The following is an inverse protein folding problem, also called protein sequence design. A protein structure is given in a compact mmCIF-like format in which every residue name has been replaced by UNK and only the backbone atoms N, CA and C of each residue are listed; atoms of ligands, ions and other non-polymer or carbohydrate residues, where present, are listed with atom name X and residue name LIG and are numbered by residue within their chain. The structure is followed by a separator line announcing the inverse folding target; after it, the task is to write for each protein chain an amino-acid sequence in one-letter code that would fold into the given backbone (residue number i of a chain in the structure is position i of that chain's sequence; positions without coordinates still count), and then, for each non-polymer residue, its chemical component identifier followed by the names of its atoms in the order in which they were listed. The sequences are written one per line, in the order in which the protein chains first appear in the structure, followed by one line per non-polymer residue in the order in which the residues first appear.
data_IF_542488194903
#
_entry.id   IF_542488194903
#
_cell.length_a   1.000
_cell.length_b   1.000
_cell.length_c   1.000
_cell.angle_alpha   90.00
_cell.angle_beta   90.00
_cell.angle_gamma   90.00
#
_symmetry.space_group_name_H-M   'P 1'
#
loop_
_entity.id
_entity.type
_entity.pdbx_description
1 polymer ?
#
# COMPACT_ATOMS: atom_id res chain seq x y z
N UNK A 1 6.77 2.18 12.75
CA UNK A 1 7.21 0.89 12.28
C UNK A 1 6.61 1.29 10.83
N UNK A 2 8.47 0.98 10.08
CA UNK A 2 8.39 0.74 8.04
C UNK A 2 8.26 -0.48 8.25
N UNK A 3 7.15 -0.39 7.03
CA UNK A 3 7.22 -1.75 5.79
C UNK A 3 7.35 -1.61 5.03
N UNK A 4 8.27 -2.61 4.40
CA UNK A 4 8.17 -2.34 2.42
C UNK A 4 7.26 -3.08 1.88
N UNK A 5 6.51 -2.65 1.23
CA UNK A 5 5.52 -2.80 0.46
C UNK A 5 5.60 -2.82 -0.96
N UNK A 6 4.72 -4.04 -1.59
CA UNK A 6 5.05 -4.22 -2.61
C UNK A 6 3.35 -3.89 -3.78
N UNK A 7 3.44 -3.12 -3.98
CA UNK A 7 1.65 -2.62 -4.91
C UNK A 7 1.62 -3.38 -6.40
N UNK A 8 0.78 -4.07 -6.67
CA UNK A 8 0.26 -4.82 -7.77
C UNK A 8 -0.96 -4.13 -8.59
N UNK A 9 -0.87 -2.39 -9.26
CA UNK A 9 -1.66 -2.12 -9.79
C UNK A 9 -2.71 -3.04 -10.73
N UNK A 10 -3.68 -2.68 -11.18
CA UNK A 10 -4.60 -2.99 -12.46
C UNK A 10 -4.99 -4.72 -11.88
N UNK A 11 -4.52 -5.01 -10.65
CA UNK A 11 -5.11 -6.84 -10.46
C UNK A 11 -6.63 -7.03 -10.51
N UNK A 12 -7.00 -8.37 -10.66
CA UNK A 12 -7.96 -8.84 -10.96
C UNK A 12 -8.03 -9.35 -9.62
N UNK A 13 -7.12 -9.65 -8.71
CA UNK A 13 -6.90 -9.86 -7.57
C UNK A 13 -7.46 -9.03 -6.61
N UNK A 14 -7.45 -8.08 -6.98
CA UNK A 14 -7.48 -6.39 -5.73
C UNK A 14 -8.91 -6.09 -5.39
N UNK A 15 -9.42 -5.67 -4.14
CA UNK A 15 -8.22 -5.47 -3.10
C UNK A 15 -7.68 -6.33 -2.55
N UNK A 16 -6.68 -6.75 -2.18
CA UNK A 16 -6.13 -7.97 -1.46
C UNK A 16 -4.92 -7.27 -0.71
N UNK A 17 -4.18 -7.78 0.44
CA UNK A 17 -3.55 -7.85 1.22
C UNK A 17 -3.04 -8.81 1.69
N UNK A 18 -1.67 -9.09 1.02
CA UNK A 18 -1.08 -10.54 1.40
C UNK A 18 0.38 -10.18 2.36
N UNK A 19 0.80 -10.85 3.49
CA UNK A 19 2.17 -11.09 3.35
C UNK A 19 3.44 -11.56 2.80
N UNK A 20 4.38 -11.09 2.95
CA UNK A 20 5.13 -11.64 1.99
C UNK A 20 6.72 -11.46 2.92
N UNK A 21 7.55 -12.39 3.63
CA UNK A 21 8.52 -12.16 4.49
C UNK A 21 8.13 -11.04 5.14
N UNK A 22 9.23 -9.81 5.21
CA UNK A 22 8.88 -9.18 6.57
C UNK A 22 8.16 -8.23 5.70
N UNK A 23 7.76 -7.82 4.70
CA UNK A 23 6.49 -6.79 4.36
C UNK A 23 5.84 -7.22 3.49
N UNK A 24 4.70 -6.67 2.31
CA UNK A 24 3.68 -7.16 2.39
C UNK A 24 3.44 -6.99 0.88
N UNK A 25 2.88 -7.52 0.24
CA UNK A 25 2.24 -7.13 -1.19
C UNK A 25 0.93 -6.49 -1.38
N UNK A 26 0.71 -5.89 -1.40
CA UNK A 26 -1.01 -5.22 -2.00
C UNK A 26 -1.68 -5.07 -3.11
N UNK A 27 -2.39 -5.92 -3.69
CA UNK A 27 -3.17 -5.96 -5.23
C UNK A 27 -4.31 -4.76 -5.45
N UNK A 28 -4.01 -3.92 -6.06
CA UNK A 28 -4.79 -2.94 -5.94
C UNK A 28 -5.79 -3.14 -7.62
N UNK A 29 -6.94 -2.69 -7.32
CA UNK A 29 -8.04 -3.24 -8.94
C UNK A 29 -7.41 -1.23 -9.56
N UNK A 30 -7.28 -0.30 -9.04
CA UNK A 30 -6.87 1.01 -9.50
C UNK A 30 -5.19 1.24 -10.10
N UNK A 31 -5.73 1.92 -11.37
CA UNK A 31 -4.25 1.88 -12.09
C UNK A 31 -3.30 3.00 -11.54
N UNK A 32 -2.01 2.96 -12.04
CA UNK A 32 -1.15 3.63 -11.00
C UNK A 32 -0.51 4.66 -11.58
N UNK A 33 -1.86 5.60 -11.69
CA UNK A 33 -1.86 6.90 -11.98
C UNK A 33 -2.45 8.11 -11.46
N UNK A 34 -2.72 9.15 -11.34
CA UNK A 34 -2.94 10.63 -10.74
C UNK A 34 -3.60 10.18 -9.07
N UNK A 35 -2.40 9.50 -8.80
CA UNK A 35 -2.64 9.46 -7.39
C UNK A 35 -3.89 8.37 -6.33
N UNK A 36 -4.74 7.78 -7.48
CA UNK A 36 -5.15 6.79 -6.99
C UNK A 36 -4.64 5.44 -6.47
N UNK A 37 -4.07 5.17 -7.07
CA UNK A 37 -3.62 3.73 -6.26
C UNK A 37 -2.70 4.37 -5.04
N UNK A 38 -2.03 5.90 -4.62
CA UNK A 38 -1.68 5.81 -3.42
C UNK A 38 -2.65 6.06 -2.31
N UNK A 39 -3.69 6.10 -2.75
CA UNK A 39 -4.87 7.01 -1.83
C UNK A 39 -5.20 5.67 -1.64
N UNK A 40 -5.64 4.56 -2.44
CA UNK A 40 -6.06 3.42 -2.14
C UNK A 40 -5.41 2.44 -1.43
N UNK A 41 -3.95 2.60 -1.29
CA UNK A 41 -3.09 1.78 -0.43
C UNK A 41 -3.21 2.52 0.73
N UNK A 42 -3.58 3.78 0.90
CA UNK A 42 -3.25 4.28 2.50
C UNK A 42 -4.45 3.36 3.01
N UNK A 43 -5.31 3.46 2.19
CA UNK A 43 -7.26 3.00 3.09
C UNK A 43 -6.81 1.52 3.17
N UNK A 44 -6.31 1.13 2.62
CA UNK A 44 -5.76 -0.63 2.85
C UNK A 44 -5.04 -0.74 4.18
N UNK A 45 -3.98 0.16 3.78
CA UNK A 45 -3.18 -0.39 5.10
C UNK A 45 -3.65 0.36 5.95
N UNK A 46 -4.06 1.00 6.65
CA UNK A 46 -4.75 1.82 8.07
C UNK A 46 -5.85 0.66 8.38
N UNK A 47 -6.74 -0.22 7.26
CA UNK A 47 -7.42 -1.32 8.11
C UNK A 47 -6.66 -2.43 7.85
N UNK A 48 -5.62 -2.76 7.67
CA UNK A 48 -4.71 -3.87 7.57
C UNK A 48 -4.16 -3.68 9.00
N UNK A 49 -3.75 -2.32 9.22
CA UNK A 49 -3.12 -2.19 10.57
C UNK A 49 -4.37 -1.62 12.00
N UNK A 50 -5.66 -1.19 11.58
CA UNK A 50 -6.53 -1.03 12.49
C UNK A 50 -6.24 0.59 13.00
N UNK A 51 -5.73 1.38 11.95
CA UNK A 51 -5.12 2.75 12.51
C UNK A 51 -6.17 3.63 11.21
N UNK A 52 -5.52 5.01 11.72
CA UNK A 52 -6.51 5.88 11.34
C UNK A 52 -5.04 6.33 9.58
N UNK A 53 -6.10 6.78 8.55
CA UNK A 53 -5.28 6.99 7.17
C UNK A 53 -4.21 8.09 7.52
N UNK A 54 -3.96 8.76 8.53
CA UNK A 54 -3.23 9.82 8.57
C UNK A 54 -1.74 9.29 9.10
N UNK A 55 -2.11 7.91 10.21
CA UNK A 55 -1.02 7.57 10.62
C UNK A 55 -0.50 6.42 9.40
N UNK A 56 -0.68 6.53 8.45
CA UNK A 56 -0.23 5.97 7.39
C UNK A 56 0.89 7.21 6.16
N UNK A 57 1.89 6.70 6.58
CA UNK A 57 2.99 7.35 5.59
C UNK A 57 3.53 6.99 4.66
N UNK A 58 3.40 7.49 2.76
CA UNK A 58 4.11 6.75 2.05
C UNK A 58 5.75 7.39 2.49
N UNK A 59 6.98 6.78 3.03
CA UNK A 59 8.26 7.41 3.09
C UNK A 59 9.11 7.44 1.51
N UNK A 60 9.14 6.72 0.80
CA UNK A 60 9.83 6.00 0.11
C UNK A 60 8.97 5.64 -1.13
N UNK A 61 9.26 5.94 -2.61
CA UNK A 61 8.89 4.93 -3.35
C UNK A 61 7.53 5.21 -4.26
N UNK A 62 7.08 6.55 -4.37
CA UNK A 62 5.42 6.86 -4.12
C UNK A 62 5.16 7.12 -5.61
N UNK A 63 6.33 6.40 -6.69
CA UNK A 63 6.38 6.70 -7.73
C UNK A 63 6.68 5.21 -8.59
N UNK A 64 7.04 4.20 -7.22
CA UNK A 64 7.42 2.56 -7.89
C UNK A 64 6.42 1.71 -7.02
N UNK A 65 6.78 0.60 -7.71
CA UNK A 65 5.68 -0.60 -7.64
C UNK A 65 6.14 -1.08 -5.76
N UNK A 66 7.62 -0.98 -5.28
CA UNK A 66 7.87 -0.88 -3.86
C UNK A 66 8.13 0.39 -3.58
N UNK A 67 7.32 0.63 -2.45
CA UNK A 67 7.17 1.77 -1.13
C UNK A 67 7.49 1.29 0.10
N UNK A 68 8.01 1.88 0.69
CA UNK A 68 8.57 2.13 2.36
C UNK A 68 7.80 3.06 2.96
N UNK A 69 6.43 2.63 3.60
CA UNK A 69 5.48 2.67 4.71
C UNK A 69 6.15 2.87 5.89
N UNK A 70 5.61 4.30 6.56
CA UNK A 70 5.80 4.50 7.76
C UNK A 70 4.21 3.99 8.38
N UNK A 71 3.88 3.38 9.33
CA UNK A 71 2.81 3.12 10.29
C UNK A 71 3.05 3.41 11.76
N UNK A 72 1.76 4.36 12.01
CA UNK A 72 1.87 4.62 13.30
C UNK A 72 1.80 6.07 13.88
#
# INVERSE_FOLDING_TARGET
MNVEVTVKPGSKKGPLVEKSGDGLVVYLKEKPHDGEANAALVKMLAEYYDVAKTNIVIRAGAKGRKKIIQVG
#
